data_IF_480958356028
#
_entry.id   IF_480958356028
#
_cell.length_a   1.000
_cell.length_b   1.000
_cell.length_c   1.000
_cell.angle_alpha   90.00
_cell.angle_beta   90.00
_cell.angle_gamma   90.00
#
_symmetry.space_group_name_H-M   'P 1'
#
loop_
_entity.id
_entity.type
_entity.pdbx_description
1 polymer ?
#
# COMPACT_ATOMS: atom_id res chain seq x y z
N UNK A 1 -32.13 13.27 31.23
CA UNK A 1 -32.29 12.62 30.36
C UNK A 1 -31.69 12.92 29.22
N UNK A 2 -31.61 14.86 28.81
CA UNK A 2 -30.73 15.60 27.50
C UNK A 2 -28.89 15.06 28.16
N UNK A 3 -28.68 15.16 28.97
CA UNK A 3 -27.01 14.53 29.26
C UNK A 3 -26.76 13.33 28.32
N UNK A 4 -27.67 12.13 28.15
CA UNK A 4 -27.29 11.21 27.81
C UNK A 4 -27.91 10.98 26.01
N UNK A 5 -28.13 11.76 25.82
CA UNK A 5 -28.81 12.10 24.52
C UNK A 5 -27.71 12.96 23.67
N UNK A 6 -27.13 13.71 24.31
CA UNK A 6 -25.61 14.24 23.86
C UNK A 6 -24.47 13.97 23.57
N UNK A 7 -24.31 13.05 25.23
CA UNK A 7 -23.27 12.07 24.61
C UNK A 7 -23.40 10.88 24.09
N UNK A 8 -24.40 10.28 23.42
CA UNK A 8 -24.76 9.15 22.61
C UNK A 8 -24.59 10.61 21.44
N UNK A 9 -24.97 11.47 21.02
CA UNK A 9 -25.10 11.86 19.77
C UNK A 9 -23.41 12.20 19.27
N UNK A 10 -22.62 12.42 20.66
CA UNK A 10 -21.36 12.99 20.46
C UNK A 10 -20.29 12.02 20.45
N UNK A 11 -20.57 10.79 21.11
CA UNK A 11 -20.11 9.03 20.77
C UNK A 11 -20.39 9.06 19.39
N UNK A 12 -21.70 8.96 18.70
CA UNK A 12 -21.97 8.73 17.61
C UNK A 12 -21.42 9.40 16.43
N UNK A 13 -20.62 10.58 16.72
CA UNK A 13 -20.27 11.30 15.49
C UNK A 13 -18.45 11.40 15.62
N UNK A 14 -18.13 11.07 16.85
CA UNK A 14 -16.67 10.75 16.65
C UNK A 14 -16.31 9.63 16.45
N UNK A 15 -17.36 8.65 16.43
CA UNK A 15 -16.94 7.01 15.69
C UNK A 15 -16.56 7.20 13.83
N UNK A 16 -18.00 8.09 13.45
CA UNK A 16 -18.32 8.21 11.84
C UNK A 16 -16.71 8.90 11.40
N UNK A 17 -15.97 9.36 12.06
CA UNK A 17 -14.77 10.12 11.49
C UNK A 17 -13.85 9.57 11.66
N UNK A 18 -13.06 8.09 12.65
CA UNK A 18 -12.64 7.49 12.73
C UNK A 18 -12.61 6.22 11.86
N UNK A 19 -14.36 5.61 11.52
CA UNK A 19 -14.34 5.08 10.50
C UNK A 19 -14.08 4.90 9.45
N UNK A 20 -14.04 6.35 8.70
CA UNK A 20 -13.88 6.92 7.32
C UNK A 20 -12.30 6.94 6.98
N UNK A 21 -11.83 7.62 8.33
CA UNK A 21 -10.40 7.23 8.01
C UNK A 21 -9.32 6.13 8.11
N UNK A 22 -10.07 4.90 8.40
CA UNK A 22 -9.81 3.65 8.64
C UNK A 22 -9.99 3.25 7.18
N UNK A 23 -11.41 3.50 6.84
CA UNK A 23 -11.59 3.00 5.28
C UNK A 23 -10.84 3.83 4.45
N UNK A 24 -10.32 4.96 4.68
CA UNK A 24 -9.58 6.07 3.33
C UNK A 24 -8.27 4.97 3.67
N UNK A 25 -7.63 4.79 4.76
CA UNK A 25 -6.23 4.25 5.15
C UNK A 25 -5.79 2.88 4.53
N UNK A 26 -7.11 1.94 4.45
CA UNK A 26 -7.42 0.67 3.71
C UNK A 26 -7.39 1.05 2.00
N UNK A 27 -8.05 1.73 1.59
CA UNK A 27 -7.90 2.06 0.19
C UNK A 27 -6.45 2.85 -0.04
N UNK A 28 -6.31 3.34 0.78
CA UNK A 28 -4.69 3.73 0.08
C UNK A 28 -3.60 2.70 0.42
N UNK A 29 -3.89 1.86 1.08
CA UNK A 29 -2.94 0.65 1.14
C UNK A 29 -2.99 -0.16 0.27
N UNK A 30 -4.24 -0.85 -0.07
CA UNK A 30 -4.63 -1.68 -1.31
C UNK A 30 -3.98 -0.91 -2.38
N UNK A 31 -4.13 -0.06 -2.77
CA UNK A 31 -3.52 0.91 -4.01
C UNK A 31 -2.06 0.94 -3.77
N UNK A 32 -1.57 1.08 -2.72
CA UNK A 32 0.05 1.17 -2.95
C UNK A 32 0.45 -0.40 -2.97
N UNK A 33 -0.21 -1.54 -2.49
CA UNK A 33 -0.01 -2.76 -2.65
C UNK A 33 -0.04 -3.04 -3.83
N UNK A 34 -1.12 -2.67 -4.79
CA UNK A 34 -1.41 -3.10 -6.08
C UNK A 34 -0.34 -2.48 -7.12
N UNK A 35 -0.14 -1.42 -6.79
CA UNK A 35 0.88 -0.70 -7.72
C UNK A 35 2.07 -1.02 -7.43
N UNK A 36 3.02 -1.51 -6.41
CA UNK A 36 3.76 -1.91 -6.27
C UNK A 36 4.06 -3.21 -6.92
N UNK A 37 3.15 -4.09 -6.71
CA UNK A 37 3.25 -5.17 -7.27
C UNK A 37 3.07 -5.49 -8.88
N UNK A 38 2.06 -4.47 -9.30
CA UNK A 38 2.16 -4.19 -10.61
C UNK A 38 3.63 -3.90 -11.40
N UNK A 39 3.99 -2.72 -10.62
CA UNK A 39 5.16 -2.09 -10.97
C UNK A 39 6.04 -3.20 -11.10
N UNK A 40 6.14 -3.79 -10.02
CA UNK A 40 7.43 -5.00 -9.94
C UNK A 40 7.08 -5.79 -10.83
N UNK A 41 6.50 -6.49 -11.33
CA UNK A 41 6.02 -7.55 -12.23
C UNK A 41 6.16 -6.65 -13.86
N UNK A 42 6.01 -5.62 -14.17
CA UNK A 42 6.45 -4.89 -15.31
C UNK A 42 7.42 -4.52 -15.21
N UNK A 43 8.37 -4.15 -13.91
CA UNK A 43 9.99 -4.24 -14.48
C UNK A 43 10.50 -5.41 -14.72
N UNK A 44 10.09 -6.59 -14.16
CA UNK A 44 10.44 -7.77 -14.16
C UNK A 44 10.89 -8.12 -15.91
N UNK A 45 9.38 -8.07 -16.40
CA UNK A 45 9.24 -8.24 -17.52
C UNK A 45 9.61 -7.65 -18.33
N UNK A 46 9.67 -6.25 -17.92
CA UNK A 46 10.52 -5.72 -19.00
C UNK A 46 12.06 -5.73 -19.33
N UNK A 47 12.68 -5.96 -17.88
CA UNK A 47 14.15 -6.26 -18.01
C UNK A 47 14.78 -7.39 -18.36
N UNK A 48 13.98 -8.51 -18.05
CA UNK A 48 13.95 -9.69 -19.42
C UNK A 48 14.36 -9.60 -20.91
N UNK A 49 12.98 -9.06 -21.25
CA UNK A 49 12.71 -8.85 -22.58
C UNK A 49 13.85 -7.46 -23.64
N UNK A 50 14.41 -6.53 -22.16
CA UNK A 50 15.25 -5.77 -22.91
C UNK A 50 16.48 -6.52 -22.88
N UNK A 51 17.15 -7.59 -21.78
CA UNK A 51 18.02 -8.45 -22.08
C UNK A 51 18.23 -9.58 -23.50
N UNK A 52 17.16 -9.38 -23.98
CA UNK A 52 17.02 -10.17 -25.16
C UNK A 52 17.51 -9.00 -26.36
N UNK A 53 17.16 -7.81 -26.15
CA UNK A 53 17.22 -6.57 -27.22
C UNK A 53 19.34 -6.00 -27.05
N UNK A 54 19.70 -6.79 -26.44
CA UNK A 54 21.17 -6.31 -26.32
C UNK A 54 21.29 -4.80 -25.75
N UNK A 55 20.02 -4.35 -25.08
CA UNK A 55 19.37 -2.97 -24.56
C UNK A 55 19.56 -2.65 -22.78
N UNK A 56 20.77 -3.16 -22.63
CA UNK A 56 21.55 -3.68 -20.97
C UNK A 56 21.51 -2.36 -20.16
N UNK A 57 21.80 -0.97 -20.25
CA UNK A 57 21.20 0.18 -19.52
C UNK A 57 20.25 0.05 -19.12
N UNK A 58 18.90 -0.04 -20.08
CA UNK A 58 17.48 -0.17 -20.39
C UNK A 58 17.12 -1.37 -19.30
N UNK A 59 17.38 -2.43 -19.67
CA UNK A 59 17.29 -3.43 -18.87
C UNK A 59 17.31 -3.44 -17.33
N UNK A 60 19.01 -2.79 -16.83
CA UNK A 60 19.33 -2.86 -15.99
C UNK A 60 18.30 -1.24 -14.86
N UNK A 61 17.95 -0.74 -15.60
CA UNK A 61 16.66 0.69 -15.23
C UNK A 61 15.44 -0.14 -14.54
N UNK A 62 14.76 -0.75 -15.77
CA UNK A 62 13.42 -1.73 -15.38
C UNK A 62 13.84 -2.40 -14.02
N UNK A 63 15.29 -3.19 -13.91
CA UNK A 63 15.34 -3.83 -12.75
C UNK A 63 15.37 -3.75 -11.52
N UNK A 64 16.43 -2.15 -11.36
CA UNK A 64 15.73 -1.43 -10.57
C UNK A 64 14.80 -0.79 -10.19
N UNK A 65 13.80 -0.26 -10.77
CA UNK A 65 12.61 -0.12 -10.46
C UNK A 65 11.79 -1.52 -10.23
N UNK A 66 11.68 -2.79 -10.71
CA UNK A 66 11.38 -3.97 -10.31
C UNK A 66 11.62 -3.88 -8.71
N UNK A 67 12.57 -3.97 -7.95
CA UNK A 67 13.45 -4.46 -6.76
C UNK A 67 12.98 -3.24 -6.05
N UNK A 68 13.04 -2.34 -6.57
CA UNK A 68 12.50 -0.87 -5.28
C UNK A 68 10.68 -1.39 -5.42
N UNK A 69 9.90 -1.41 -6.04
CA UNK A 69 9.01 -1.42 -5.71
C UNK A 69 8.47 -2.98 -5.44
N UNK A 70 9.08 -4.28 -5.63
CA UNK A 70 9.00 -5.41 -4.53
C UNK A 70 9.52 -4.99 -3.22
N UNK A 71 10.42 -4.46 -2.94
CA UNK A 71 10.72 -3.90 -1.57
C UNK A 71 9.76 -2.99 -1.08
N UNK A 72 9.19 -2.34 -1.47
CA UNK A 72 7.74 -1.07 -0.70
C UNK A 72 6.68 -2.26 -0.78
N UNK A 73 6.77 -3.29 -1.54
CA UNK A 73 5.42 -4.45 -1.21
C UNK A 73 6.47 -5.31 -0.20
N UNK A 74 7.03 -5.10 -0.10
CA UNK A 74 7.45 -6.45 0.97
C UNK A 74 7.58 -5.78 2.21
N UNK A 75 8.00 -4.40 2.48
CA UNK A 75 7.82 -3.37 3.25
C UNK A 75 6.24 -3.56 4.01
N UNK A 76 5.67 -2.94 2.79
CA UNK A 76 3.61 -2.81 3.46
C UNK A 76 3.43 -4.21 4.22
N UNK A 77 3.47 -5.06 3.82
CA UNK A 77 3.00 -6.29 3.95
C UNK A 77 3.77 -6.29 5.66
N UNK A 78 5.02 -6.33 5.67
CA UNK A 78 6.04 -6.03 7.28
C UNK A 78 5.16 -5.40 8.07
N UNK A 79 4.98 -3.97 7.79
CA UNK A 79 4.23 -3.54 8.51
C UNK A 79 2.91 -3.85 9.14
N UNK A 80 1.89 -4.30 8.11
CA UNK A 80 0.76 -4.81 8.73
C UNK A 80 0.83 -6.03 9.35
N UNK A 81 1.66 -6.84 9.22
CA UNK A 81 2.12 -8.03 10.02
C UNK A 81 2.83 -7.09 11.48
N UNK A 82 3.07 -6.28 11.51
CA UNK A 82 3.83 -5.73 12.71
C UNK A 82 2.74 -5.33 13.34
N UNK A 83 1.73 -4.41 13.11
CA UNK A 83 1.00 -3.66 13.50
C UNK A 83 -0.17 -5.01 13.93
N UNK A 84 -0.62 -5.97 13.55
CA UNK A 84 -1.55 -7.11 14.04
C UNK A 84 -0.72 -7.74 15.02
N UNK A 85 0.18 -7.36 15.06
CA UNK A 85 1.28 -8.52 16.54
C UNK A 85 1.63 -7.89 17.00
N UNK A 86 1.76 -6.49 17.16
CA UNK A 86 1.90 -5.02 18.62
C UNK A 86 0.53 -4.13 18.45
N UNK A 87 0.08 -4.39 17.84
CA UNK A 87 -1.42 -3.16 17.52
C UNK A 87 -2.47 -3.53 18.69
#
# INVERSE_FOLDING_TARGET
>A
MSAVAAIVSDATIVDVEALLDTAVASVVAAVIVTLSASLAIYGFATAAEMRHTDRDLAAIGAGVLAAASSLVFAATIALGIYVMING
#
